data_IF_898131521980
#
_entry.id   IF_898131521980
#
_cell.length_a   1.000
_cell.length_b   1.000
_cell.length_c   1.000
_cell.angle_alpha   90.00
_cell.angle_beta   90.00
_cell.angle_gamma   90.00
#
_symmetry.space_group_name_H-M   'P 1'
#
loop_
_entity.id
_entity.type
_entity.pdbx_description
1 polymer ?
#
# COMPACT_ATOMS: atom_id res chain seq x y z
N UNK A 1 -21.27 -5.51 26.29
CA UNK A 1 -20.40 -4.76 27.10
C UNK A 1 -19.16 -5.65 27.28
N UNK A 2 -19.26 -7.19 27.26
CA UNK A 2 -17.80 -7.42 27.74
C UNK A 2 -16.79 -7.58 26.34
N UNK A 3 -17.62 -8.04 25.18
CA UNK A 3 -16.70 -8.19 24.02
C UNK A 3 -15.97 -7.05 23.28
N UNK A 4 -16.81 -5.93 23.58
CA UNK A 4 -15.86 -4.59 23.32
C UNK A 4 -14.97 -4.40 23.92
N UNK A 5 -14.71 -4.81 25.44
CA UNK A 5 -13.42 -4.67 25.87
C UNK A 5 -12.52 -5.19 25.80
N UNK A 6 -12.49 -6.59 24.80
CA UNK A 6 -11.38 -7.12 24.83
C UNK A 6 -10.79 -7.01 23.39
N UNK A 7 -11.59 -6.19 22.63
CA UNK A 7 -11.32 -5.80 21.47
C UNK A 7 -10.18 -4.36 21.54
N UNK A 8 -10.70 -3.69 22.88
CA UNK A 8 -9.88 -2.66 22.93
C UNK A 8 -8.82 -2.80 23.67
N UNK A 9 -8.55 -4.20 24.38
CA UNK A 9 -7.46 -4.61 24.81
C UNK A 9 -6.29 -5.38 23.93
N UNK A 10 -6.85 -5.85 23.20
CA UNK A 10 -6.12 -6.53 21.87
C UNK A 10 -5.38 -5.44 20.88
N UNK A 11 -6.28 -4.45 20.83
CA UNK A 11 -5.92 -3.02 20.19
C UNK A 11 -4.49 -2.55 20.83
N UNK A 12 -5.06 -2.19 22.12
CA UNK A 12 -3.78 -1.56 23.18
C UNK A 12 -2.65 -2.42 22.97
N UNK A 13 -2.97 -3.92 23.31
CA UNK A 13 -1.49 -4.50 23.35
C UNK A 13 -1.01 -4.28 22.02
N UNK A 14 -1.32 -4.76 21.08
CA UNK A 14 -0.94 -4.57 19.35
C UNK A 14 0.04 -3.40 19.45
N UNK A 15 -1.25 -1.96 19.47
CA UNK A 15 0.25 -1.12 19.70
C UNK A 15 1.54 -0.85 20.37
N UNK A 16 1.19 -1.18 21.72
CA UNK A 16 2.52 -1.84 22.67
C UNK A 16 3.19 -2.52 21.91
N UNK A 17 2.98 -3.47 21.32
CA UNK A 17 3.77 -4.98 20.64
C UNK A 17 4.45 -3.84 19.60
N UNK A 18 3.97 -3.17 18.78
CA UNK A 18 4.35 -2.03 17.97
C UNK A 18 5.49 -1.43 18.23
N UNK A 19 5.31 -0.90 19.59
CA UNK A 19 5.93 0.52 19.98
C UNK A 19 7.47 -0.25 20.29
N UNK A 20 7.68 -1.27 21.11
CA UNK A 20 8.29 -1.98 21.38
C UNK A 20 9.40 -2.84 20.26
N UNK A 21 8.57 -2.92 19.30
CA UNK A 21 9.61 -3.55 18.11
C UNK A 21 10.09 -2.40 16.96
N UNK A 22 9.30 -1.31 17.15
CA UNK A 22 9.85 -0.25 16.54
C UNK A 22 11.00 0.43 17.07
N UNK A 23 12.02 0.38 17.00
CA UNK A 23 13.78 1.20 17.01
C UNK A 23 14.23 1.36 15.85
N UNK A 24 13.58 2.48 15.26
CA UNK A 24 13.96 2.76 14.04
C UNK A 24 15.30 4.03 13.96
N UNK A 25 15.96 2.94 13.25
CA UNK A 25 17.03 3.40 12.75
C UNK A 25 16.82 3.85 11.38
N UNK A 26 17.78 4.72 10.70
CA UNK A 26 17.80 5.84 9.19
C UNK A 26 18.71 5.24 8.74
N UNK A 27 18.61 4.15 7.97
CA UNK A 27 19.55 4.44 5.92
C UNK A 27 18.67 4.63 5.00
N UNK A 28 18.48 5.88 4.42
CA UNK A 28 17.90 6.05 2.82
C UNK A 28 18.09 7.07 2.49
N UNK A 29 18.44 7.15 1.15
CA UNK A 29 18.90 7.81 0.14
C UNK A 29 17.11 7.55 -0.69
N UNK A 30 16.32 8.68 -0.83
CA UNK A 30 15.06 8.68 -1.37
C UNK A 30 14.92 10.17 -2.45
N UNK A 31 15.38 10.27 -3.59
CA UNK A 31 14.73 12.02 -4.16
C UNK A 31 13.47 11.79 -4.13
N UNK A 32 12.68 11.10 -3.88
CA UNK A 32 11.93 12.04 -3.69
C UNK A 32 11.05 12.28 -2.44
N UNK A 33 11.15 13.33 -2.01
CA UNK A 33 11.19 14.34 -0.35
C UNK A 33 9.37 13.99 -0.05
N UNK A 34 8.81 12.50 0.05
CA UNK A 34 7.25 12.68 0.90
C UNK A 34 7.72 13.19 2.11
N UNK A 35 6.71 14.04 2.69
CA UNK A 35 6.65 14.02 4.33
C UNK A 35 7.88 14.75 4.82
N UNK A 36 8.80 15.39 3.52
CA UNK A 36 10.08 16.04 4.47
C UNK A 36 10.02 17.15 5.71
N UNK A 37 8.52 17.71 5.59
CA UNK A 37 8.78 18.52 6.20
C UNK A 37 7.86 18.19 7.69
N UNK A 38 7.26 17.43 7.18
CA UNK A 38 6.51 16.45 9.18
C UNK A 38 7.87 15.96 9.37
N UNK A 39 8.56 15.26 8.58
CA UNK A 39 9.81 14.71 8.90
C UNK A 39 10.72 15.94 9.94
N UNK A 40 11.01 17.06 9.17
CA UNK A 40 12.30 18.02 9.85
C UNK A 40 11.76 18.47 10.93
N UNK A 41 10.15 19.18 10.81
CA UNK A 41 9.78 19.36 12.17
C UNK A 41 9.42 18.44 12.97
N UNK A 42 9.45 17.06 13.12
CA UNK A 42 9.12 16.29 14.30
C UNK A 42 10.42 15.92 15.00
N UNK A 43 11.60 15.93 14.45
CA UNK A 43 12.70 14.74 14.38
C UNK A 43 13.50 16.20 14.61
N UNK A 44 13.82 17.03 14.03
CA UNK A 44 14.80 18.20 14.08
C UNK A 44 14.53 19.55 14.57
N UNK A 45 13.43 19.17 14.68
CA UNK A 45 12.63 21.21 15.03
C UNK A 45 12.97 21.94 13.79
N UNK A 46 13.30 22.00 12.65
CA UNK A 46 13.66 22.76 11.60
C UNK A 46 12.72 21.89 10.16
N UNK A 47 12.73 23.49 9.43
CA UNK A 47 11.74 23.07 8.15
C UNK A 47 13.13 23.23 6.88
N UNK A 48 14.48 22.58 7.11
CA UNK A 48 15.51 23.00 5.84
C UNK A 48 15.50 21.54 5.77
N UNK A 49 15.55 21.40 4.41
CA UNK A 49 15.32 20.24 3.74
C UNK A 49 17.04 20.19 2.50
N UNK A 50 17.96 21.33 3.07
CA UNK A 50 18.95 21.38 2.65
C UNK A 50 19.76 20.54 2.25
N UNK A 51 19.74 19.75 3.77
CA UNK A 51 20.88 18.48 3.80
C UNK A 51 20.62 16.74 3.24
N UNK A 52 19.65 16.83 2.42
CA UNK A 52 19.42 15.60 1.84
C UNK A 52 20.33 15.75 0.51
N UNK A 53 21.55 16.46 0.73
CA UNK A 53 22.07 16.77 -0.65
C UNK A 53 22.18 15.24 -1.95
N UNK A 54 22.99 15.82 -2.83
CA UNK A 54 22.58 15.34 -4.48
C UNK A 54 22.93 13.71 -3.86
N UNK A 55 22.57 12.99 -4.80
CA UNK A 55 22.72 11.23 -5.30
C UNK A 55 24.32 10.88 -5.18
N UNK A 56 25.76 12.07 -5.38
CA UNK A 56 26.36 11.43 -5.40
C UNK A 56 27.59 11.30 -4.71
N UNK A 57 26.88 11.74 -3.78
CA UNK A 57 27.83 11.30 -1.85
C UNK A 57 28.00 10.06 -1.57
N UNK A 58 27.45 8.74 -2.13
CA UNK A 58 27.73 7.55 -1.74
C UNK A 58 27.85 6.34 -2.82
N UNK A 59 29.03 7.41 -3.93
CA UNK A 59 29.86 6.50 -4.93
C UNK A 59 30.84 5.93 -4.48
N UNK A 60 31.25 6.14 -3.10
CA UNK A 60 32.49 5.51 -2.59
C UNK A 60 32.52 4.76 -1.28
N UNK A 61 31.26 4.15 -1.06
CA UNK A 61 30.89 3.28 -0.20
C UNK A 61 31.25 1.32 -0.63
N UNK A 62 32.07 1.04 -0.60
CA UNK A 62 32.59 -0.83 -1.19
C UNK A 62 32.52 -1.01 -0.03
N UNK A 63 31.26 -2.80 -0.18
CA UNK A 63 30.54 -3.15 0.96
C UNK A 63 31.57 -3.99 1.92
N UNK A 64 32.00 -3.38 2.67
CA UNK A 64 32.98 -4.17 3.64
C UNK A 64 31.82 -5.16 4.77
N UNK A 65 32.63 -6.57 4.77
CA UNK A 65 32.29 -7.67 6.00
C UNK A 65 32.02 -7.28 6.86
N UNK A 66 31.26 -7.87 7.90
CA UNK A 66 31.28 -8.36 9.38
C UNK A 66 30.55 -7.43 10.27
N UNK A 67 29.14 -7.41 10.50
CA UNK A 67 27.88 -7.35 11.61
C UNK A 67 26.59 -8.16 11.49
N UNK A 68 26.60 -9.54 11.13
CA UNK A 68 25.58 -10.26 11.70
C UNK A 68 25.56 -10.69 13.29
N UNK A 69 24.14 -10.14 13.50
CA UNK A 69 24.21 -10.11 14.94
C UNK A 69 22.32 -10.08 15.07
N UNK A 70 21.86 -11.26 15.45
CA UNK A 70 20.35 -11.76 15.67
C UNK A 70 19.18 -10.98 14.79
N UNK A 71 19.42 -12.44 13.83
CA UNK A 71 18.07 -12.89 13.44
C UNK A 71 17.01 -13.12 14.56
N UNK A 72 16.14 -12.45 14.36
CA UNK A 72 15.12 -12.50 15.90
C UNK A 72 13.90 -11.02 15.34
N UNK A 73 13.19 -11.48 14.28
CA UNK A 73 11.43 -10.92 14.05
C UNK A 73 11.07 -10.55 13.04
N UNK A 74 11.03 -11.81 12.48
CA UNK A 74 10.38 -11.95 11.20
C UNK A 74 8.91 -11.85 11.06
N UNK A 75 8.10 -10.27 11.37
CA UNK A 75 6.81 -10.55 11.25
C UNK A 75 6.10 -9.28 10.69
N UNK A 76 6.53 -8.25 10.37
CA UNK A 76 6.06 -7.00 9.70
C UNK A 76 6.94 -5.68 8.61
N UNK A 77 7.96 -6.92 8.52
CA UNK A 77 9.51 -5.92 8.41
C UNK A 77 9.44 -4.93 6.68
N UNK A 78 8.79 -5.09 5.76
CA UNK A 78 8.62 -4.49 4.44
C UNK A 78 7.99 -2.89 4.29
N UNK A 79 6.63 -3.54 5.29
CA UNK A 79 6.19 -1.81 4.76
C UNK A 79 6.51 -1.28 5.88
N UNK A 80 7.37 -1.98 7.44
CA UNK A 80 7.61 -1.34 8.08
C UNK A 80 9.25 -0.91 8.27
N UNK A 81 10.29 -1.44 6.84
CA UNK A 81 11.35 -1.14 6.66
C UNK A 81 11.74 0.96 5.89
N UNK A 82 10.72 0.98 5.27
CA UNK A 82 10.53 2.26 5.17
C UNK A 82 8.56 2.83 5.77
N UNK A 83 8.61 2.59 7.05
CA UNK A 83 7.36 3.19 7.65
C UNK A 83 7.02 4.81 7.40
N UNK A 84 8.18 5.40 7.04
CA UNK A 84 7.53 7.02 6.54
C UNK A 84 7.02 7.03 5.24
N UNK A 85 6.89 6.08 4.37
CA UNK A 85 6.54 6.04 2.89
C UNK A 85 5.14 6.28 2.64
N UNK A 86 4.48 6.90 1.90
CA UNK A 86 3.32 6.90 1.68
C UNK A 86 1.95 5.58 2.24
N UNK A 87 2.59 4.39 1.58
CA UNK A 87 1.72 3.42 1.58
C UNK A 87 0.65 3.06 2.88
N UNK A 88 1.85 3.11 4.31
CA UNK A 88 1.13 2.72 5.41
C UNK A 88 -0.62 3.71 5.90
N UNK A 89 -0.02 4.98 5.32
CA UNK A 89 -1.11 6.37 5.48
C UNK A 89 -2.22 5.86 4.39
N UNK A 90 -2.06 5.48 3.25
CA UNK A 90 -2.34 5.35 1.96
C UNK A 90 -3.36 4.29 2.58
N UNK A 91 -3.37 3.07 2.99
CA UNK A 91 -4.16 2.24 3.36
C UNK A 91 -5.19 2.74 4.23
N UNK A 92 -4.55 3.78 5.70
CA UNK A 92 -5.27 4.21 6.52
C UNK A 92 -6.43 4.92 6.22
N UNK A 93 -5.93 5.97 5.05
CA UNK A 93 -6.78 7.04 4.80
C UNK A 93 -8.08 6.36 3.72
N UNK A 94 -7.60 5.40 2.81
CA UNK A 94 -8.87 4.56 2.60
C UNK A 94 -9.76 4.04 2.80
N UNK A 95 -9.32 2.98 3.97
CA UNK A 95 -9.72 2.30 5.34
C UNK A 95 -10.53 3.39 5.80
N UNK A 96 -10.42 4.34 6.50
CA UNK A 96 -11.12 5.50 7.47
C UNK A 96 -11.91 6.59 6.42
N UNK A 97 -12.09 6.75 4.93
CA UNK A 97 -12.95 7.00 4.04
C UNK A 97 -14.28 6.06 3.81
N UNK A 98 -13.72 4.30 3.91
CA UNK A 98 -14.67 3.62 3.26
C UNK A 98 -15.20 3.40 4.51
N UNK A 99 -14.77 3.61 5.86
CA UNK A 99 -15.36 3.60 7.01
C UNK A 99 -16.58 4.64 7.32
N UNK A 100 -16.06 6.23 7.40
CA UNK A 100 -16.97 6.63 7.34
C UNK A 100 -18.13 7.15 6.41
N UNK A 101 -17.69 6.59 4.70
CA UNK A 101 -18.55 6.56 3.83
C UNK A 101 -19.98 5.40 4.46
N UNK A 102 -19.42 4.51 5.63
CA UNK A 102 -20.62 3.28 4.95
C UNK A 102 -21.12 3.40 6.70
N UNK A 103 -20.90 4.83 7.39
CA UNK A 103 -21.36 5.28 8.98
C UNK A 103 -22.99 5.93 8.91
N UNK A 104 -22.90 6.20 7.87
CA UNK A 104 -24.64 6.99 7.62
C UNK A 104 -24.64 7.12 6.54
N UNK A 105 -26.37 6.22 5.92
CA UNK A 105 -27.11 6.47 4.73
C UNK A 105 -28.60 6.58 5.60
N UNK A 106 -29.35 7.51 4.83
CA UNK A 106 -28.52 8.62 3.84
C UNK A 106 -27.52 9.48 5.02
N UNK A 107 -26.43 10.39 4.28
CA UNK A 107 -25.53 11.38 4.90
C UNK A 107 -26.06 12.56 4.68
N UNK A 108 -26.10 13.33 6.27
CA UNK A 108 -26.05 15.04 6.29
C UNK A 108 -24.76 15.42 6.00
N UNK A 109 -25.16 16.89 5.66
CA UNK A 109 -23.94 17.55 5.13
C UNK A 109 -22.60 17.86 5.56
N UNK A 110 -23.11 17.14 7.20
CA UNK A 110 -21.80 17.29 8.04
C UNK A 110 -20.59 16.16 8.18
N UNK A 111 -21.38 14.99 7.71
CA UNK A 111 -20.93 13.77 7.16
C UNK A 111 -20.31 14.21 6.04
N UNK A 112 -20.73 14.79 4.83
CA UNK A 112 -20.35 14.99 3.52
C UNK A 112 -18.85 15.49 3.92
N UNK A 113 -19.13 16.75 5.06
CA UNK A 113 -17.72 17.55 4.50
C UNK A 113 -16.70 16.97 5.48
N UNK A 114 -16.99 15.98 6.66
CA UNK A 114 -15.99 14.64 7.29
C UNK A 114 -15.18 13.97 5.99
N UNK A 115 -16.57 13.37 5.12
CA UNK A 115 -15.66 12.63 3.91
C UNK A 115 -15.10 13.10 3.17
N UNK A 116 -15.30 14.58 2.68
CA UNK A 116 -15.04 15.40 1.62
C UNK A 116 -13.29 15.79 2.41
N UNK A 117 -13.10 15.99 3.56
CA UNK A 117 -11.88 16.22 4.19
C UNK A 117 -11.21 14.74 4.14
N UNK A 118 -11.19 13.71 4.48
CA UNK A 118 -10.76 12.14 4.51
C UNK A 118 -10.00 12.68 2.93
N UNK A 119 -11.17 12.57 2.01
CA UNK A 119 -10.69 12.62 0.75
C UNK A 119 -9.92 13.14 0.23
N UNK A 120 -10.19 14.31 0.74
CA UNK A 120 -8.81 15.64 0.74
C UNK A 120 -7.62 15.52 1.12
N UNK A 121 -7.59 14.58 2.43
CA UNK A 121 -6.18 14.63 3.17
C UNK A 121 -5.88 12.72 2.26
N UNK A 122 -6.39 12.49 1.97
CA UNK A 122 -6.77 10.94 0.84
C UNK A 122 -5.75 11.29 -0.17
N UNK A 123 -6.17 12.39 -1.29
CA UNK A 123 -5.73 13.07 -2.67
C UNK A 123 -3.67 13.63 -2.28
N UNK A 124 -3.81 14.10 -1.03
CA UNK A 124 -2.52 14.65 -0.63
C UNK A 124 -1.54 13.56 -0.72
N UNK A 125 -2.14 12.18 0.22
CA UNK A 125 -0.80 10.97 0.55
C UNK A 125 -1.07 10.96 -1.00
N UNK A 126 -1.95 10.57 -2.16
CA UNK A 126 -1.46 10.53 -3.30
C UNK A 126 -2.95 11.07 -4.35
N UNK A 127 -2.54 11.75 -5.24
CA UNK A 127 -3.49 12.19 -6.24
C UNK A 127 -4.57 11.38 -6.91
N UNK A 128 -3.89 10.42 -6.75
CA UNK A 128 -5.07 8.98 -7.64
C UNK A 128 -6.33 8.81 -6.47
N UNK A 129 -6.16 9.01 -5.45
CA UNK A 129 -7.07 8.51 -3.83
C UNK A 129 -7.61 9.75 -4.27
N UNK A 130 -8.06 10.97 -5.04
CA UNK A 130 -9.14 12.16 -5.56
C UNK A 130 -10.22 10.94 -5.89
N UNK A 131 -9.77 10.30 -7.01
CA UNK A 131 -11.59 9.39 -7.22
C UNK A 131 -12.36 8.88 -6.14
N UNK A 132 -11.78 8.83 -4.79
CA UNK A 132 -12.77 8.08 -3.76
C UNK A 132 -13.71 9.22 -3.67
N UNK A 133 -13.67 10.25 -4.27
CA UNK A 133 -14.65 11.33 -3.93
C UNK A 133 -15.92 11.38 -5.23
N UNK A 134 -15.37 10.85 -6.29
CA UNK A 134 -16.06 10.71 -7.65
C UNK A 134 -17.78 9.98 -6.80
N UNK A 135 -17.45 9.29 -6.47
CA UNK A 135 -18.63 7.90 -5.84
C UNK A 135 -19.97 8.47 -4.88
N UNK A 136 -19.31 9.19 -3.93
CA UNK A 136 -20.36 9.87 -2.98
C UNK A 136 -21.09 11.55 -3.82
N UNK A 137 -19.98 11.92 -4.60
CA UNK A 137 -20.33 12.87 -5.47
C UNK A 137 -21.60 12.46 -6.29
N UNK A 138 -21.58 10.98 -7.14
CA UNK A 138 -22.54 10.81 -7.77
C UNK A 138 -23.72 10.30 -7.45
N UNK A 139 -23.55 9.93 -5.81
CA UNK A 139 -25.09 9.20 -4.96
C UNK A 139 -25.46 10.65 -4.99
N UNK A 140 -25.16 11.67 -4.66
CA UNK A 140 -25.94 13.36 -4.10
C UNK A 140 -26.04 13.72 -5.65
N UNK A 141 -25.47 13.59 -6.44
CA UNK A 141 -26.03 14.07 -7.72
C UNK A 141 -26.73 13.59 -8.18
N UNK A 142 -27.52 12.07 -8.12
CA UNK A 142 -28.42 11.41 -7.98
C UNK A 142 -29.88 12.07 -7.46
N UNK A 143 -29.34 12.26 -6.22
CA UNK A 143 -30.26 12.78 -5.13
C UNK A 143 -30.76 14.17 -5.44
N UNK A 144 -30.15 14.95 -6.54
CA UNK A 144 -30.66 16.63 -6.35
C UNK A 144 -31.83 16.64 -7.33
N UNK A 145 -32.14 15.20 -8.31
CA UNK A 145 -33.42 15.36 -8.53
C UNK A 145 -34.50 15.09 -7.82
N UNK A 146 -34.48 14.35 -6.87
CA UNK A 146 -35.59 14.66 -5.11
C UNK A 146 -35.58 15.40 -4.65
N UNK A 147 -34.24 16.33 -4.06
CA UNK A 147 -34.25 16.64 -3.11
C UNK A 147 -32.93 18.01 -3.33
N UNK A 148 -33.37 19.28 -4.32
CA UNK A 148 -32.44 19.79 -4.60
C UNK A 148 -31.28 20.58 -4.03
N UNK A 149 -32.55 21.09 -2.97
CA UNK A 149 -31.50 21.79 -1.63
C UNK A 149 -30.32 21.13 -0.64
N UNK A 150 -31.07 19.84 -0.31
CA UNK A 150 -30.30 19.26 0.19
C UNK A 150 -29.46 18.33 -0.36
N UNK A 151 -28.70 18.15 -1.38
CA UNK A 151 -28.18 17.88 -2.89
C UNK A 151 -27.58 18.64 -2.72
N UNK A 152 -27.28 19.80 -3.25
CA UNK A 152 -26.75 20.92 -3.25
C UNK A 152 -25.98 21.09 -1.90
N UNK A 153 -26.27 20.94 -1.06
CA UNK A 153 -25.60 21.40 0.26
C UNK A 153 -24.47 20.35 0.62
N UNK A 154 -24.96 19.39 0.31
CA UNK A 154 -24.08 17.99 0.34
C UNK A 154 -22.87 17.76 -0.37
N UNK A 155 -23.54 18.00 -1.86
CA UNK A 155 -22.16 18.19 -2.44
C UNK A 155 -21.37 19.32 -2.25
N UNK A 156 -21.50 20.97 -1.93
CA UNK A 156 -20.88 21.84 -1.44
C UNK A 156 -20.23 21.33 -0.07
N UNK A 157 -20.83 20.95 0.81
CA UNK A 157 -20.01 20.34 2.48
C UNK A 157 -18.81 19.17 1.65
N UNK A 158 -19.04 18.29 0.22
CA UNK A 158 -18.12 17.47 0.20
C UNK A 158 -16.79 17.95 -0.84
N UNK A 159 -17.36 18.91 -1.43
CA UNK A 159 -16.12 19.63 -2.65
C UNK A 159 -15.43 20.63 -1.23
N UNK A 160 -16.21 21.63 -0.05
CA UNK A 160 -15.24 22.31 1.04
C UNK A 160 -14.67 21.61 1.44
N UNK A 161 -15.01 20.22 2.22
CA UNK A 161 -14.18 19.18 2.72
C UNK A 161 -12.92 19.06 2.10
N UNK A 162 -12.75 18.32 0.93
CA UNK A 162 -11.89 17.93 0.03
C UNK A 162 -10.90 19.06 -0.24
N UNK A 163 -11.45 20.52 -0.39
CA UNK A 163 -10.31 21.88 -0.55
C UNK A 163 -9.69 21.85 0.86
N UNK A 164 -10.23 22.09 2.10
CA UNK A 164 -9.93 22.19 3.29
C UNK A 164 -8.64 20.83 3.92
N UNK A 165 -8.91 19.42 2.99
CA UNK A 165 -8.01 18.35 3.51
C UNK A 165 -7.33 18.20 2.27
N UNK A 166 -7.27 18.93 1.29
CA UNK A 166 -6.28 18.97 0.28
C UNK A 166 -5.49 20.50 0.42
N UNK A 167 -5.83 21.55 1.09
CA UNK A 167 -5.27 22.65 1.38
C UNK A 167 -3.39 22.12 1.86
N UNK A 168 -3.18 21.42 2.54
CA UNK A 168 -1.88 21.38 2.63
C UNK A 168 -0.89 21.13 1.61
N UNK A 169 -1.41 20.28 0.43
CA UNK A 169 -0.66 20.29 -0.27
C UNK A 169 -0.40 21.27 -1.41
N UNK A 170 -1.53 22.27 -1.52
CA UNK A 170 -1.59 23.24 -2.09
C UNK A 170 -0.56 24.40 -1.69
N UNK A 171 -0.41 24.87 -0.38
CA UNK A 171 0.57 25.17 -0.07
C UNK A 171 1.59 24.95 -0.27
N UNK A 172 2.25 23.82 -0.12
CA UNK A 172 3.35 23.10 -0.10
C UNK A 172 4.19 23.59 -2.15
N UNK A 173 2.74 23.33 -3.05
CA UNK A 173 3.14 23.51 -4.49
C UNK A 173 2.90 25.20 -4.32
N UNK A 174 2.39 26.64 -3.83
CA UNK A 174 2.80 27.53 -4.38
C UNK A 174 4.09 27.81 -3.54
N UNK A 175 4.58 27.18 -2.20
CA UNK A 175 6.30 27.89 -1.93
C UNK A 175 7.13 26.84 -2.19
N UNK A 176 6.80 25.32 -2.85
CA UNK A 176 7.80 24.95 -4.11
C UNK A 176 7.98 25.17 -5.48
N UNK A 177 7.04 25.83 -6.56
CA UNK A 177 6.76 25.60 -7.93
C UNK A 177 5.99 27.11 -7.68
N UNK A 178 5.89 27.58 -6.96
CA UNK A 178 4.80 29.22 -7.11
C UNK A 178 3.91 29.64 -7.61
N UNK A 179 3.22 27.92 -7.62
CA UNK A 179 1.32 27.86 -8.08
C UNK A 179 0.86 27.08 -7.19
N UNK A 180 -0.62 27.55 -7.01
CA UNK A 180 -1.51 27.11 -6.49
C UNK A 180 -2.06 24.93 -6.32
N UNK A 181 -1.37 24.73 -8.00
CA UNK A 181 -2.46 24.20 -8.54
C UNK A 181 -1.34 23.12 -9.76
N UNK A 182 -0.60 22.42 -9.78
CA UNK A 182 0.17 22.05 -10.61
C UNK A 182 0.20 20.67 -10.78
N UNK A 183 -0.60 20.93 -12.41
CA UNK A 183 -1.05 19.91 -12.93
C UNK A 183 -0.08 18.33 -13.28
N UNK A 184 1.04 18.32 -13.06
CA UNK A 184 2.08 17.06 -13.19
C UNK A 184 2.97 17.19 -12.83
N UNK A 185 3.02 17.35 -10.91
CA UNK A 185 4.44 17.44 -10.02
C UNK A 185 5.52 16.49 -10.31
N UNK A 186 5.00 15.02 -11.14
CA UNK A 186 6.00 13.84 -11.02
C UNK A 186 6.50 14.15 -12.51
N UNK A 187 6.01 14.93 -13.53
CA UNK A 187 6.37 15.16 -15.19
C UNK A 187 7.21 15.76 -15.04
N UNK A 188 7.55 17.25 -14.28
CA UNK A 188 7.90 17.77 -13.57
C UNK A 188 9.64 17.82 -13.68
N UNK A 189 9.17 16.61 -12.36
CA UNK A 189 10.21 16.02 -12.18
C UNK A 189 11.10 14.51 -12.48
N UNK A 190 10.82 14.60 -14.17
CA UNK A 190 11.44 13.62 -14.98
C UNK A 190 10.65 12.23 -14.57
N UNK A 191 9.69 12.01 -13.23
CA UNK A 191 8.99 10.51 -12.72
C UNK A 191 8.27 10.06 -13.98
N UNK A 192 7.81 10.89 -14.93
CA UNK A 192 7.03 9.93 -15.81
C UNK A 192 5.72 10.87 -16.67
N UNK A 193 5.50 10.54 -17.57
CA UNK A 193 4.60 11.11 -18.24
C UNK A 193 3.16 10.62 -17.85
N UNK A 194 1.63 10.96 -17.91
CA UNK A 194 0.20 10.89 -17.84
C UNK A 194 -0.26 10.53 -19.41
N UNK A 195 -0.50 9.25 -19.89
CA UNK A 195 -1.42 9.63 -21.17
C UNK A 195 -2.41 8.36 -21.29
N UNK A 196 -4.11 8.88 -20.79
CA UNK A 196 -5.53 8.84 -20.89
C UNK A 196 -5.54 7.64 -21.70
N UNK A 197 -5.41 7.77 -22.80
CA UNK A 197 -5.59 6.91 -24.42
C UNK A 197 -4.95 5.98 -24.53
N UNK A 198 -3.81 5.36 -23.78
CA UNK A 198 -3.26 4.32 -23.88
C UNK A 198 -2.76 3.35 -22.67
N UNK A 199 -3.25 3.41 -21.92
CA UNK A 199 -3.31 2.91 -20.25
C UNK A 199 -2.89 1.35 -20.06
N UNK A 200 -1.86 1.25 -19.72
CA UNK A 200 -1.27 -0.32 -19.68
C UNK A 200 -1.93 -1.63 -18.32
N UNK A 201 -3.48 -1.54 -18.86
CA UNK A 201 -4.49 -1.77 -18.22
C UNK A 201 -4.28 -3.28 -17.59
N UNK A 202 -3.79 -4.40 -18.72
CA UNK A 202 -3.35 -5.69 -18.91
C UNK A 202 -2.00 -5.67 -18.36
N UNK A 203 -1.27 -5.06 -18.06
CA UNK A 203 0.02 -4.88 -17.42
C UNK A 203 -0.46 -5.06 -16.30
N UNK A 204 -0.62 -3.58 -15.32
CA UNK A 204 -0.68 -3.51 -14.49
C UNK A 204 -1.86 -4.77 -13.14
N UNK A 205 -2.50 -5.31 -14.16
CA UNK A 205 -2.87 -6.73 -13.17
C UNK A 205 -2.37 -8.26 -13.48
N UNK A 206 -1.63 -8.05 -14.78
CA UNK A 206 -0.98 -9.53 -14.98
C UNK A 206 0.41 -9.39 -15.56
N UNK A 207 1.15 -8.22 -15.43
CA UNK A 207 2.31 -8.03 -15.41
C UNK A 207 3.51 -8.97 -14.67
N UNK A 208 4.26 -9.58 -15.26
CA UNK A 208 5.64 -10.14 -14.18
C UNK A 208 6.70 -8.70 -13.54
N UNK A 209 6.12 -7.74 -13.78
CA UNK A 209 6.92 -6.47 -13.63
C UNK A 209 5.69 -5.52 -12.76
N UNK A 210 5.42 -6.45 -11.28
CA UNK A 210 4.18 -5.93 -10.62
C UNK A 210 3.57 -6.01 -10.65
N UNK A 211 2.99 -6.74 -11.60
CA UNK A 211 1.12 -6.89 -11.98
C UNK A 211 0.62 -7.23 -10.40
N UNK A 212 -0.68 -6.86 -10.29
CA UNK A 212 -1.60 -7.02 -9.29
C UNK A 212 -1.48 -8.51 -9.18
N UNK A 213 -2.51 -9.30 -9.63
CA UNK A 213 -2.37 -10.99 -9.37
C UNK A 213 -1.17 -12.00 -9.45
N UNK A 214 -0.43 -11.36 -10.51
CA UNK A 214 0.60 -12.42 -9.61
C UNK A 214 1.73 -12.30 -9.11
N UNK A 215 1.71 -11.00 -8.23
CA UNK A 215 2.42 -11.15 -7.19
C UNK A 215 1.96 -10.96 -5.68
N UNK A 216 0.26 -10.63 -5.90
CA UNK A 216 -0.28 -10.69 -4.74
C UNK A 216 -1.47 -11.68 -5.52
N UNK A 217 -1.49 -12.97 -5.32
CA UNK A 217 -2.88 -13.75 -5.78
C UNK A 217 -3.50 -13.73 -4.97
N UNK A 218 -3.45 -13.78 -3.57
CA UNK A 218 -4.96 -13.14 -2.58
C UNK A 218 -5.87 -12.32 -2.86
N UNK A 219 -5.55 -10.83 -4.25
CA UNK A 219 -6.38 -10.33 -4.83
C UNK A 219 -7.30 -10.75 -6.02
N UNK A 220 -7.11 -11.70 -6.23
CA UNK A 220 -8.06 -12.82 -7.29
C UNK A 220 -9.00 -13.12 -6.50
N UNK A 221 -8.92 -13.70 -5.39
CA UNK A 221 -10.09 -13.82 -4.24
C UNK A 221 -10.51 -13.58 -3.51
N UNK A 222 -9.96 -12.02 -3.12
CA UNK A 222 -10.82 -10.83 -3.04
C UNK A 222 -11.65 -10.26 -4.07
N UNK A 223 -11.01 -10.45 -5.21
CA UNK A 223 -11.98 -9.82 -6.11
C UNK A 223 -13.80 -10.73 -6.48
N UNK A 224 -12.81 -12.00 -6.49
CA UNK A 224 -13.95 -12.77 -6.48
C UNK A 224 -15.27 -12.84 -5.02
N UNK A 225 -14.72 -12.54 -3.82
CA UNK A 225 -15.60 -11.85 -3.17
C UNK A 225 -16.07 -10.91 -3.46
N UNK A 226 -16.12 -9.94 -3.88
CA UNK A 226 -16.72 -8.73 -4.26
C UNK A 226 -17.91 -8.88 -5.28
N UNK A 227 -17.24 -9.45 -6.39
CA UNK A 227 -18.36 -9.86 -7.61
C UNK A 227 -19.14 -10.64 -7.41
N UNK A 228 -18.75 -11.99 -6.25
CA UNK A 228 -19.79 -12.84 -6.27
C UNK A 228 -20.21 -12.49 -4.44
N UNK A 229 -20.22 -13.22 -3.50
CA UNK A 229 -20.60 -13.05 -2.03
C UNK A 229 -21.07 -11.43 -1.60
N UNK A 230 -20.65 -10.26 -2.19
CA UNK A 230 -20.59 -9.08 -1.47
C UNK A 230 -21.47 -8.53 -1.94
N UNK A 231 -21.28 -8.89 -3.65
CA UNK A 231 -22.84 -8.03 -4.82
C UNK A 231 -24.18 -8.35 -4.10
N UNK A 232 -24.05 -9.84 -4.24
CA UNK A 232 -25.39 -10.44 -3.28
C UNK A 232 -26.05 -9.84 -1.96
N UNK A 233 -25.16 -9.93 -1.08
CA UNK A 233 -25.54 -9.26 0.07
C UNK A 233 -25.24 -7.68 0.37
N UNK A 234 -24.25 -6.89 0.05
CA UNK A 234 -23.90 -5.88 0.07
C UNK A 234 -23.52 -5.23 -1.25
N UNK A 235 -24.84 -4.91 -1.99
CA UNK A 235 -24.70 -4.63 -3.75
C UNK A 235 -23.84 -2.83 -3.48
N UNK A 236 -24.66 -2.09 -2.62
CA UNK A 236 -23.50 -1.18 -2.66
C UNK A 236 -22.30 -0.71 -2.71
N UNK A 237 -21.61 -1.38 -1.52
CA UNK A 237 -20.37 -1.73 -1.57
C UNK A 237 -19.46 -2.24 -2.74
N UNK A 238 -20.08 -3.58 -2.95
CA UNK A 238 -19.59 -4.01 -4.29
C UNK A 238 -19.19 -3.09 -4.64
N UNK A 239 -20.46 -2.52 -5.77
CA UNK A 239 -20.73 -1.46 -6.88
C UNK A 239 -18.98 -0.54 -6.96
N UNK A 240 -19.45 0.15 -5.24
CA UNK A 240 -18.41 1.16 -5.14
C UNK A 240 -17.13 0.72 -4.81
N UNK A 241 -16.62 -0.61 -4.49
CA UNK A 241 -15.20 -1.00 -4.55
C UNK A 241 -14.81 -1.32 -5.68
N UNK A 242 -15.84 -2.24 -6.54
CA UNK A 242 -15.34 -2.45 -7.95
C UNK A 242 -15.05 -1.51 -8.74
N UNK A 243 -15.78 -0.29 -8.53
CA UNK A 243 -15.63 1.33 -9.76
C UNK A 243 -14.56 2.10 -9.10
N UNK A 244 -14.12 1.95 -7.65
CA UNK A 244 -12.89 2.32 -7.25
C UNK A 244 -11.74 1.80 -7.84
N UNK A 245 -11.52 0.25 -8.04
CA UNK A 245 -10.54 -0.95 -8.18
C UNK A 245 -10.68 -0.36 -9.70
N UNK A 246 -11.22 -0.17 -10.56
CA UNK A 246 -11.70 0.35 -12.18
C UNK A 246 -10.86 1.32 -12.38
N UNK A 247 -11.31 2.52 -11.57
CA UNK A 247 -10.64 3.84 -11.47
C UNK A 247 -9.25 4.04 -11.20
N UNK A 248 -8.81 3.51 -10.18
CA UNK A 248 -7.51 3.18 -9.70
C UNK A 248 -6.65 2.41 -10.86
N UNK A 249 -7.00 1.18 -11.28
CA UNK A 249 -6.32 0.53 -12.36
C UNK A 249 -6.29 1.39 -13.68
N UNK A 250 -7.37 2.01 -14.01
CA UNK A 250 -7.20 2.84 -15.04
C UNK A 250 -5.96 4.02 -14.86
N UNK A 251 -6.60 5.07 -13.24
CA UNK A 251 -5.41 5.99 -13.50
C UNK A 251 -4.08 5.29 -13.44
N UNK A 252 -3.29 4.03 -12.60
CA UNK A 252 -2.37 3.50 -12.34
C UNK A 252 -1.72 3.52 -14.43
N UNK A 253 -2.75 2.51 -14.82
CA UNK A 253 -2.38 2.04 -16.17
C UNK A 253 -2.25 3.13 -17.28
N UNK A 254 -2.73 4.49 -16.86
CA UNK A 254 -2.44 5.57 -17.63
C UNK A 254 -0.73 6.52 -17.40
N UNK A 255 -0.51 6.03 -16.40
CA UNK A 255 1.07 6.67 -16.10
C UNK A 255 2.05 5.89 -16.67
N UNK A 256 2.91 6.34 -17.42
CA UNK A 256 4.24 5.73 -18.27
C UNK A 256 5.09 4.72 -17.02
N UNK A 257 4.95 5.16 -15.94
CA UNK A 257 6.07 4.31 -14.41
C UNK A 257 5.10 3.52 -13.69
N UNK A 258 3.81 2.87 -14.53
CA UNK A 258 2.54 1.97 -13.91
C UNK A 258 3.18 0.64 -12.99
N UNK A 259 4.38 0.21 -13.42
CA UNK A 259 5.01 -0.63 -12.15
C UNK A 259 5.35 -0.39 -11.11
N UNK A 260 5.83 0.93 -11.15
CA UNK A 260 5.69 1.54 -9.53
C UNK A 260 7.48 1.27 -9.51
N UNK A 261 8.29 1.36 -10.25
CA UNK A 261 9.58 1.25 -10.25
C UNK A 261 10.01 0.23 -8.90
N UNK A 262 10.78 0.93 -8.16
CA UNK A 262 11.86 0.14 -6.83
C UNK A 262 10.78 -0.22 -6.16
N UNK A 263 9.91 -1.47 -6.25
CA UNK A 263 8.83 -2.21 -5.27
C UNK A 263 8.52 -3.44 -4.74
N UNK A 264 7.71 -3.89 -4.01
CA UNK A 264 7.66 -5.03 -3.80
C UNK A 264 6.19 -5.01 -4.01
N UNK A 265 5.83 -5.54 -5.15
CA UNK A 265 4.36 -5.47 -5.45
C UNK A 265 3.81 -4.61 -6.18
N UNK A 266 2.70 -4.36 -5.88
CA UNK A 266 1.55 -3.52 -6.74
C UNK A 266 2.02 -2.04 -6.06
N UNK A 267 3.11 -1.22 -5.64
CA UNK A 267 2.94 -0.24 -4.24
C UNK A 267 1.56 0.48 -4.69
N UNK A 268 1.73 0.89 -6.19
CA UNK A 268 0.59 1.83 -6.20
C UNK A 268 -1.04 1.39 -6.36
N UNK A 269 -1.35 0.44 -5.98
CA UNK A 269 -2.78 -0.05 -5.63
C UNK A 269 -2.82 -0.35 -4.31
N UNK A 270 -1.98 -0.27 -3.48
CA UNK A 270 -1.74 -0.81 -1.96
C UNK A 270 -3.43 0.48 -1.41
N UNK A 271 -4.09 1.35 -2.00
CA UNK A 271 -5.47 1.83 -1.20
C UNK A 271 -6.45 1.13 -1.52
N UNK A 272 -6.53 -0.05 -2.56
CA UNK A 272 -7.16 -0.65 -2.98
C UNK A 272 -7.82 -2.34 -1.95
N UNK A 273 -6.29 -2.49 -1.10
CA UNK A 273 -6.73 -3.71 -0.13
C UNK A 273 -7.66 -3.42 1.38
N UNK A 274 -7.98 -2.26 1.36
CA UNK A 274 -9.35 -1.68 2.03
C UNK A 274 -10.26 -2.42 1.88
N UNK A 275 -10.71 -2.43 0.55
CA UNK A 275 -11.57 -2.13 -0.04
C UNK A 275 -11.78 -4.07 -0.55
N UNK A 276 -10.71 -4.76 -0.73
CA UNK A 276 -10.18 -6.01 -0.96
C UNK A 276 -10.08 -6.84 0.27
N UNK A 277 -10.06 -6.56 1.25
CA UNK A 277 -10.38 -7.03 2.52
C UNK A 277 -11.66 -7.11 2.75
N UNK A 278 -12.70 -6.41 2.43
CA UNK A 278 -14.06 -6.61 2.79
C UNK A 278 -14.86 -7.94 1.55
N UNK A 279 -14.58 -7.96 0.55
CA UNK A 279 -13.85 -8.49 -0.45
C UNK A 279 -14.06 -10.40 -0.17
N UNK A 280 -12.81 -10.29 0.17
CA UNK A 280 -11.74 -11.30 0.99
C UNK A 280 -12.68 -11.88 1.94
N UNK A 281 -13.56 -11.26 2.94
CA UNK A 281 -14.46 -11.72 3.94
C UNK A 281 -15.58 -12.59 3.88
N UNK A 282 -15.95 -11.50 3.11
CA UNK A 282 -17.40 -11.97 2.15
C UNK A 282 -17.26 -13.39 1.46
N UNK A 283 -15.75 -13.56 0.96
CA UNK A 283 -15.47 -14.79 -0.11
C UNK A 283 -15.63 -15.87 1.75
N UNK A 284 -15.17 -15.63 2.02
CA UNK A 284 -14.58 -16.60 3.70
C UNK A 284 -15.68 -16.91 4.31
N UNK A 285 -16.81 -15.71 4.56
CA UNK A 285 -17.98 -16.28 4.88
C UNK A 285 -18.94 -17.21 4.20
N UNK A 286 -18.85 -17.25 2.54
CA UNK A 286 -19.20 -18.11 2.21
C UNK A 286 -18.88 -19.46 1.76
N UNK A 287 -17.64 -19.76 1.83
CA UNK A 287 -16.64 -20.73 1.75
C UNK A 287 -16.84 -21.40 3.32
N UNK A 288 -16.56 -20.77 4.45
CA UNK A 288 -17.15 -21.15 5.89
C UNK A 288 -18.17 -21.96 5.56
N UNK A 289 -19.61 -21.36 5.38
CA UNK A 289 -20.64 -21.67 5.38
C UNK A 289 -21.11 -23.09 4.71
N UNK A 290 -20.39 -22.85 3.70
CA UNK A 290 -20.34 -24.61 2.49
C UNK A 290 -19.63 -25.15 2.95
N UNK A 291 -18.30 -25.00 3.57
CA UNK A 291 -17.11 -26.26 3.57
C UNK A 291 -16.73 -26.14 4.73
N UNK A 292 -16.86 -25.38 6.23
CA UNK A 292 -16.90 -25.28 7.24
C UNK A 292 -15.01 -24.26 7.26
N UNK A 293 -14.76 -24.28 8.15
CA UNK A 293 -13.48 -23.46 8.54
C UNK A 293 -12.03 -23.93 7.91
N UNK A 294 -11.84 -25.09 7.77
CA UNK A 294 -10.43 -25.61 7.39
C UNK A 294 -9.88 -24.64 6.19
N UNK A 295 -10.90 -24.79 4.61
CA UNK A 295 -10.29 -24.23 3.88
C UNK A 295 -10.15 -22.97 3.52
N UNK A 296 -10.86 -22.19 4.65
CA UNK A 296 -10.41 -20.87 4.49
C UNK A 296 -8.86 -20.61 5.64
N UNK A 297 -8.92 -21.18 6.40
CA UNK A 297 -7.44 -21.21 7.17
C UNK A 297 -6.58 -22.31 6.63
N UNK A 298 -6.72 -22.62 5.42
CA UNK A 298 -5.87 -23.44 4.23
C UNK A 298 -5.45 -21.76 3.40
N UNK A 299 -6.79 -21.49 2.59
CA UNK A 299 -5.96 -20.65 1.78
C UNK A 299 -5.32 -19.32 2.47
N UNK A 300 -5.70 -18.80 3.67
CA UNK A 300 -5.09 -17.89 4.55
C UNK A 300 -3.40 -18.21 4.34
N UNK A 301 -3.59 -19.57 5.22
CA UNK A 301 -1.71 -19.92 5.81
C UNK A 301 -1.06 -19.93 4.42
N UNK A 302 -1.65 -19.98 3.00
CA UNK A 302 -1.14 -20.31 1.56
C UNK A 302 -0.50 -18.65 0.88
N UNK A 303 -1.75 -17.80 1.50
CA UNK A 303 -1.43 -16.56 1.17
C UNK A 303 -0.09 -16.28 2.15
N UNK A 304 -0.71 -16.26 3.34
CA UNK A 304 0.67 -15.77 4.26
C UNK A 304 1.69 -16.45 4.01
N UNK A 305 2.31 -17.50 4.20
CA UNK A 305 3.36 -18.30 3.32
C UNK A 305 3.82 -18.08 2.57
N UNK A 306 3.04 -17.60 0.99
CA UNK A 306 3.50 -16.91 -0.09
C UNK A 306 4.23 -15.52 0.27
N UNK A 307 3.02 -14.37 1.06
CA UNK A 307 3.97 -13.54 0.93
C UNK A 307 5.14 -13.05 1.68
N UNK A 308 5.39 -14.02 2.86
CA UNK A 308 6.30 -14.48 4.01
C UNK A 308 7.75 -14.70 2.98
N UNK A 309 7.89 -16.05 2.15
CA UNK A 309 8.80 -16.12 1.54
C UNK A 309 8.51 -15.09 0.52
N UNK A 310 7.91 -14.62 -0.55
CA UNK A 310 8.19 -13.45 -1.74
C UNK A 310 9.05 -12.11 -0.83
N UNK A 311 8.47 -12.25 0.44
CA UNK A 311 9.18 -10.97 1.38
C UNK A 311 11.32 -11.55 1.71
N UNK A 312 10.97 -12.65 1.74
CA UNK A 312 12.83 -13.08 2.69
C UNK A 312 13.47 -13.18 0.96
N UNK A 313 12.37 -13.69 -0.02
CA UNK A 313 13.46 -13.38 -1.44
C UNK A 313 14.09 -12.25 -1.83
N UNK A 314 12.60 -11.19 -1.62
CA UNK A 314 12.97 -9.71 -2.15
C UNK A 314 14.15 -9.33 -0.55
N UNK A 315 14.05 -9.19 0.41
CA UNK A 315 14.82 -8.96 1.40
C UNK A 315 16.13 -9.66 0.98
N UNK A 316 16.81 -10.92 0.72
CA UNK A 316 17.78 -11.51 0.58
C UNK A 316 18.58 -10.83 -1.00
N UNK A 317 17.91 -10.31 -2.01
CA UNK A 317 18.12 -9.53 -2.94
C UNK A 317 17.74 -11.18 -4.23
N UNK A 318 17.69 -12.17 -4.25
CA UNK A 318 16.91 -13.25 -4.82
C UNK A 318 15.85 -12.85 -6.09
N UNK A 319 15.14 -11.62 -5.80
CA UNK A 319 14.20 -11.20 -6.60
C UNK A 319 14.71 -9.59 -7.11
N UNK A 320 14.68 -8.94 -7.86
CA UNK A 320 15.79 -7.94 -8.42
C UNK A 320 14.21 -6.93 -7.79
N UNK A 321 15.39 -5.76 -7.38
CA UNK A 321 14.22 -4.38 -7.12
C UNK A 321 13.16 -3.87 -7.96
N UNK A 322 13.83 -3.73 -9.63
CA UNK A 322 13.16 -3.11 -10.46
C UNK A 322 13.13 -3.65 -11.30
N UNK A 323 12.77 -3.51 -13.01
CA UNK A 323 12.48 -4.83 -13.60
C UNK A 323 11.46 -5.92 -13.45
N UNK A 324 11.11 -6.25 -15.16
CA UNK A 324 10.57 -7.53 -15.06
C UNK A 324 11.06 -8.63 -13.98
N UNK A 325 10.44 -9.91 -13.85
CA UNK A 325 10.90 -11.19 -13.10
C UNK A 325 10.16 -12.09 -14.03
N UNK A 326 11.22 -13.16 -14.55
CA UNK A 326 10.98 -14.28 -14.94
C UNK A 326 9.32 -15.14 -14.30
N UNK A 327 8.56 -15.15 -15.02
CA UNK A 327 7.42 -15.49 -14.15
C UNK A 327 8.13 -17.16 -13.16
N UNK A 328 8.55 -18.34 -13.92
CA UNK A 328 9.42 -19.22 -13.52
C UNK A 328 9.99 -19.20 -12.03
N UNK A 329 10.84 -17.72 -12.12
CA UNK A 329 11.46 -17.54 -10.88
C UNK A 329 10.48 -16.90 -10.25
N UNK A 330 9.80 -16.01 -10.31
CA UNK A 330 8.59 -15.80 -9.29
C UNK A 330 7.74 -16.85 -8.71
N UNK A 331 7.08 -17.64 -9.33
CA UNK A 331 6.48 -19.06 -9.16
C UNK A 331 7.05 -20.27 -8.40
N UNK A 332 7.79 -20.27 -9.49
CA UNK A 332 8.53 -21.75 -8.82
C UNK A 332 9.70 -21.56 -8.00
N UNK A 333 10.25 -20.39 -8.11
CA UNK A 333 11.19 -19.49 -6.85
C UNK A 333 10.67 -19.45 -5.63
N UNK A 334 9.47 -19.47 -5.46
CA UNK A 334 8.79 -19.54 -4.44
C UNK A 334 8.37 -21.40 -3.67
N UNK A 335 8.39 -21.74 -4.14
CA UNK A 335 8.61 -23.35 -4.06
C UNK A 335 10.12 -24.10 -3.92
N UNK A 336 10.53 -23.68 -4.16
CA UNK A 336 11.91 -24.01 -4.33
C UNK A 336 12.90 -23.04 -3.25
N UNK A 337 12.88 -21.96 -3.28
CA UNK A 337 13.05 -21.25 -2.28
C UNK A 337 13.64 -21.47 -0.71
N UNK A 338 12.12 -22.28 0.23
CA UNK A 338 12.62 -22.72 1.27
C UNK A 338 13.12 -23.68 1.41
N UNK A 339 13.42 -24.53 0.35
CA UNK A 339 14.75 -25.75 0.32
C UNK A 339 15.46 -25.21 0.09
N UNK A 340 16.58 -24.51 -0.55
CA UNK A 340 17.95 -23.52 -0.93
C UNK A 340 18.26 -22.68 0.44
N UNK A 341 17.05 -22.11 0.96
CA UNK A 341 17.16 -21.38 2.55
C UNK A 341 17.63 -22.51 3.46
N UNK A 342 16.84 -23.26 3.23
CA UNK A 342 17.32 -24.47 4.87
C UNK A 342 18.58 -24.96 4.50
N UNK A 343 19.45 -25.12 3.15
CA UNK A 343 20.38 -25.83 2.64
C UNK A 343 21.53 -24.53 3.30
N UNK A 344 21.32 -23.19 2.77
CA UNK A 344 21.99 -22.42 3.68
C UNK A 344 21.91 -22.05 5.14
N UNK A 345 20.97 -22.34 5.78
CA UNK A 345 20.79 -22.08 6.83
C UNK A 345 22.03 -23.42 7.25
N UNK A 346 21.70 -24.89 7.02
CA UNK A 346 22.80 -25.70 7.29
C UNK A 346 23.83 -25.54 7.12
N UNK A 347 24.81 -24.99 6.38
CA UNK A 347 26.28 -24.55 5.63
C UNK A 347 26.49 -23.50 7.61
N UNK A 348 25.72 -22.00 7.32
CA UNK A 348 25.86 -21.40 8.10
C UNK A 348 25.93 -22.29 9.39
N UNK A 349 25.23 -23.20 9.96
CA UNK A 349 25.19 -23.60 11.28
C UNK A 349 26.53 -24.35 11.17
N UNK A 350 26.73 -25.23 9.94
CA UNK A 350 28.18 -26.03 10.29
C UNK A 350 29.76 -24.87 9.95
N UNK A 351 29.69 -24.22 9.66
CA UNK A 351 30.12 -22.93 9.81
C UNK A 351 30.71 -22.66 10.92
N UNK A 352 29.06 -22.06 11.87
CA UNK A 352 29.06 -21.64 13.43
C UNK A 352 30.23 -22.72 14.41
N UNK A 353 29.40 -23.95 13.72
CA UNK A 353 29.95 -25.23 14.35
C UNK A 353 31.59 -25.48 14.32
N UNK A 354 31.62 -25.62 13.26
CA UNK A 354 33.37 -25.33 13.08
C UNK A 354 34.27 -24.07 12.76
N UNK A 355 34.73 -23.81 14.74
CA UNK A 355 35.69 -22.21 14.53
C UNK A 355 36.85 -22.85 13.42
N UNK A 356 36.74 -23.02 12.38
CA UNK A 356 37.81 -23.07 11.46
C UNK A 356 37.51 -21.64 10.69
N UNK A 357 39.25 -20.47 10.11
CA UNK A 357 38.66 -19.78 8.92
C UNK A 357 38.00 -20.01 7.99
N UNK A 358 37.57 -19.23 7.54
CA UNK A 358 36.59 -19.28 6.13
C UNK A 358 37.67 -19.51 5.04
N UNK A 359 38.30 -20.44 4.82
CA UNK A 359 39.09 -20.28 3.63
C UNK A 359 38.23 -22.02 2.54
N UNK A 360 37.31 -21.28 1.68
CA UNK A 360 36.71 -22.23 1.22
C UNK A 360 34.73 -21.85 0.99
N UNK A 361 34.37 -20.22 0.31
CA UNK A 361 33.40 -20.22 0.05
C UNK A 361 33.57 -20.83 -1.12
N UNK A 362 31.98 -21.53 -1.72
CA UNK A 362 32.00 -22.27 -2.98
C UNK A 362 31.88 -20.97 -4.04
N UNK A 363 32.64 -21.20 -5.18
CA UNK A 363 32.43 -20.01 -6.16
C UNK A 363 31.16 -20.23 -6.60
N UNK A 364 30.54 -18.64 -6.72
CA UNK A 364 29.52 -17.43 -7.16
C UNK A 364 28.10 -18.61 -7.80
N UNK A 365 27.15 -17.80 -6.81
CA UNK A 365 26.07 -17.70 -7.46
C UNK A 365 25.45 -17.00 -6.33
#
# INVERSE_FOLDING_TARGET
MREIRHRSILVGVWFGILMILFRPQLHGMDTVAYYAWLRAAAIRHSLDVSEDGPPDRFAGLRPGRGADGVAGLAAGVLHVAHPFMAHAVDFFVNALFLWEWARVNPPSGRDRLRLGLIGGLAATVRYQNASLLIWPALEDLARLRRAPREGLSRLAALGIGAGIGFLPQMIVWRVVFGQWVVGNPYGIAGAGSFDGRAPHLLEVLFSTNRGLFLWTPIATFALLGLIGPLRRTCPRWAHFILAQTGAQIYIVGSWSAWSGAAAFGPRLLTGLFAGFALGLAALYEAIRARWGMRPVLALSGVAVAWNLILLARYGLGDVPRMGPVPLTDLWLGQLTFPMRALERVGWLIQGLLRQDPLDGAPPGL
#
